data_IF_848229100969
#
_entry.id   IF_848229100969
#
_cell.length_a   1.000
_cell.length_b   1.000
_cell.length_c   1.000
_cell.angle_alpha   90.00
_cell.angle_beta   90.00
_cell.angle_gamma   90.00
#
_symmetry.space_group_name_H-M   'P 1'
#
loop_
_entity.id
_entity.type
_entity.pdbx_description
1 polymer ?
#
# COMPACT_ATOMS: atom_id res chain seq x y z
N UNK A 1 -18.87 -62.25 -10.64
CA UNK A 1 -17.24 -61.41 -10.27
C UNK A 1 -17.12 -60.56 -10.51
N UNK A 2 -17.88 -59.36 -11.52
CA UNK A 2 -17.34 -57.99 -12.33
C UNK A 2 -17.27 -56.97 -10.93
N UNK A 3 -17.99 -56.90 -9.92
CA UNK A 3 -18.62 -55.67 -9.03
C UNK A 3 -17.41 -55.56 -8.26
N UNK A 4 -16.69 -56.72 -7.51
CA UNK A 4 -15.84 -56.36 -7.11
C UNK A 4 -14.50 -55.63 -7.14
N UNK A 5 -14.14 -55.98 -8.57
CA UNK A 5 -13.20 -55.03 -9.25
C UNK A 5 -13.12 -53.70 -9.97
N UNK A 6 -14.63 -53.25 -9.80
CA UNK A 6 -14.99 -51.74 -10.07
C UNK A 6 -14.63 -51.19 -8.93
N UNK A 7 -15.57 -51.49 -7.96
CA UNK A 7 -15.58 -50.76 -6.40
C UNK A 7 -13.99 -50.73 -6.53
N UNK A 8 -13.01 -51.34 -6.14
CA UNK A 8 -11.50 -51.29 -5.72
C UNK A 8 -11.16 -50.15 -6.71
N UNK A 9 -11.50 -50.48 -7.89
CA UNK A 9 -10.21 -49.06 -9.06
C UNK A 9 -11.38 -48.09 -8.61
N UNK A 10 -12.53 -47.84 -8.20
CA UNK A 10 -13.46 -46.63 -8.05
C UNK A 10 -12.68 -46.14 -6.85
N UNK A 11 -12.21 -46.41 -5.60
CA UNK A 11 -11.64 -46.25 -4.53
C UNK A 11 -10.39 -46.19 -4.31
N UNK A 12 -9.54 -46.73 -5.59
CA UNK A 12 -8.68 -46.19 -5.91
C UNK A 12 -7.82 -44.52 -6.53
N UNK A 13 -8.71 -45.02 -7.58
CA UNK A 13 -9.39 -42.89 -8.11
C UNK A 13 -9.51 -41.93 -7.30
N UNK A 14 -10.17 -42.15 -6.15
CA UNK A 14 -11.07 -41.41 -5.77
C UNK A 14 -9.56 -40.82 -4.42
N UNK A 15 -9.20 -41.97 -3.54
CA UNK A 15 -7.93 -41.70 -2.97
C UNK A 15 -6.61 -40.83 -3.73
N UNK A 16 -6.51 -41.67 -4.81
CA UNK A 16 -5.58 -40.45 -5.83
C UNK A 16 -6.09 -38.86 -5.92
N UNK A 17 -7.25 -39.03 -6.27
CA UNK A 17 -7.87 -37.79 -6.58
C UNK A 17 -7.74 -36.83 -5.19
N UNK A 18 -8.07 -37.41 -4.67
CA UNK A 18 -8.01 -36.75 -2.89
C UNK A 18 -6.86 -36.45 -2.82
N UNK A 19 -5.28 -37.34 -2.73
CA UNK A 19 -4.35 -37.12 -2.44
C UNK A 19 -4.04 -36.11 -2.87
N UNK A 20 -3.73 -36.19 -4.50
CA UNK A 20 -3.45 -35.62 -5.78
C UNK A 20 -4.15 -33.97 -5.72
N UNK A 21 -4.89 -33.87 -5.09
CA UNK A 21 -5.85 -32.38 -4.78
C UNK A 21 -5.36 -31.65 -3.44
N UNK A 22 -5.17 -32.58 -2.40
CA UNK A 22 -4.64 -32.55 -1.15
C UNK A 22 -2.92 -32.08 -1.33
N UNK A 23 -2.52 -32.47 -1.81
CA UNK A 23 -0.76 -32.34 -2.45
C UNK A 23 -0.33 -31.10 -3.64
N UNK A 24 -1.54 -31.23 -3.93
CA UNK A 24 -1.82 -29.48 -4.76
C UNK A 24 -1.89 -28.58 -3.86
N UNK A 25 -3.01 -28.68 -2.83
CA UNK A 25 -3.06 -27.52 -1.85
C UNK A 25 -1.94 -27.11 -1.21
N UNK A 26 -1.43 -28.41 -0.56
CA UNK A 26 -0.29 -28.37 0.00
C UNK A 26 1.32 -27.76 -0.60
N UNK A 27 1.27 -27.78 -1.85
CA UNK A 27 2.16 -27.33 -2.54
C UNK A 27 2.00 -25.96 -3.37
N UNK A 28 0.89 -25.71 -3.46
CA UNK A 28 0.69 -24.57 -3.25
C UNK A 28 1.22 -23.52 -1.94
N UNK A 29 1.94 -23.19 -1.89
CA UNK A 29 2.89 -22.46 -0.42
C UNK A 29 1.96 -21.51 -1.01
N UNK A 30 1.64 -20.76 0.35
CA UNK A 30 0.30 -19.54 0.38
C UNK A 30 0.71 -18.08 -0.71
N UNK A 31 -0.20 -18.62 -1.99
CA UNK A 31 -0.40 -18.27 -3.07
C UNK A 31 0.59 -16.94 -3.33
N UNK A 32 1.76 -17.07 -3.79
CA UNK A 32 2.45 -15.75 -3.33
C UNK A 32 1.90 -14.39 -3.55
N UNK A 33 1.80 -14.11 -2.46
CA UNK A 33 1.13 -12.61 -2.29
C UNK A 33 2.28 -11.41 -2.94
N UNK A 34 1.29 -10.97 -4.05
CA UNK A 34 2.12 -9.79 -4.70
C UNK A 34 3.08 -9.17 -3.71
N UNK A 35 4.64 -8.97 -3.87
CA UNK A 35 5.61 -8.48 -2.87
C UNK A 35 5.13 -7.05 -2.67
N UNK A 36 4.52 -6.60 -2.52
CA UNK A 36 3.97 -5.12 -1.61
C UNK A 36 4.36 -4.61 -0.64
N UNK A 37 4.90 -3.14 -1.06
CA UNK A 37 5.52 -2.34 -0.01
C UNK A 37 5.29 -1.32 -0.25
N UNK A 38 4.69 -0.62 1.50
CA UNK A 38 3.64 0.30 1.49
C UNK A 38 4.97 1.44 2.42
N UNK A 39 5.05 2.78 2.27
CA UNK A 39 5.59 3.78 2.75
C UNK A 39 5.34 5.02 2.74
N UNK A 40 5.53 5.65 4.54
CA UNK A 40 4.62 6.57 4.82
C UNK A 40 5.30 7.46 5.76
N UNK A 41 4.39 8.56 6.67
CA UNK A 41 4.83 8.89 7.59
C UNK A 41 4.01 8.41 8.95
N UNK A 42 3.81 9.06 9.42
CA UNK A 42 3.07 9.03 10.67
C UNK A 42 1.60 8.29 10.52
N UNK A 43 0.50 8.53 9.49
CA UNK A 43 -0.83 8.49 8.93
C UNK A 43 -0.72 6.97 8.30
N UNK A 44 0.62 6.52 8.28
CA UNK A 44 0.82 5.36 7.35
C UNK A 44 1.49 3.98 8.23
N UNK A 45 2.28 4.89 9.66
CA UNK A 45 2.63 4.18 10.48
C UNK A 45 1.40 3.50 11.67
N UNK A 46 0.54 4.51 12.13
CA UNK A 46 -0.56 4.52 12.66
C UNK A 46 -1.56 3.42 12.11
N UNK A 47 -1.94 3.36 10.99
CA UNK A 47 -2.44 2.33 10.07
C UNK A 47 -1.70 1.42 9.92
N UNK A 48 -0.35 0.82 10.12
CA UNK A 48 0.10 -0.01 9.95
C UNK A 48 -0.57 -1.54 9.42
N UNK A 49 -1.26 -1.84 11.35
CA UNK A 49 -2.15 -3.23 11.30
C UNK A 49 -3.10 -3.50 9.99
N UNK A 50 -3.86 -2.30 9.69
CA UNK A 50 -4.81 -2.51 9.17
C UNK A 50 -4.33 -2.41 7.68
N UNK A 51 -3.04 -2.15 7.08
CA UNK A 51 -2.62 -2.20 5.57
C UNK A 51 -2.33 -3.40 5.75
N UNK A 52 -1.28 -3.91 6.71
CA UNK A 52 -0.95 -5.35 6.60
C UNK A 52 -1.67 -6.09 6.49
N UNK A 53 -2.76 -5.97 7.31
CA UNK A 53 -4.29 -7.05 6.77
C UNK A 53 -4.85 -6.63 5.58
N UNK A 54 -4.85 -6.00 5.35
CA UNK A 54 -5.67 -5.55 4.12
C UNK A 54 -5.60 -5.60 2.47
N UNK A 55 -3.83 -5.34 2.65
CA UNK A 55 -3.26 -5.26 1.37
C UNK A 55 -2.02 -6.63 1.50
N UNK A 56 -1.66 -7.03 2.35
CA UNK A 56 -0.67 -7.75 2.54
C UNK A 56 0.91 -7.43 2.23
N UNK A 57 0.66 -5.92 2.28
CA UNK A 57 2.07 -4.86 2.06
C UNK A 57 3.08 -5.56 3.33
N UNK A 58 4.27 -5.26 2.97
CA UNK A 58 5.43 -4.69 4.37
C UNK A 58 5.46 -3.08 4.32
N UNK A 59 5.06 -2.73 5.57
CA UNK A 59 5.30 -1.47 5.77
C UNK A 59 6.44 -0.43 6.38
N UNK A 60 6.67 0.47 6.04
CA UNK A 60 7.73 1.45 5.74
C UNK A 60 7.55 2.44 6.58
N UNK A 61 7.55 2.97 7.46
CA UNK A 61 6.56 4.16 7.67
C UNK A 61 7.42 5.02 8.86
N UNK A 62 8.14 6.50 8.91
CA UNK A 62 8.30 6.86 9.98
C UNK A 62 7.84 8.34 10.39
N UNK A 63 7.64 8.44 11.89
CA UNK A 63 6.56 9.67 12.23
C UNK A 63 7.24 10.66 12.16
N UNK A 64 6.82 12.11 11.15
CA UNK A 64 7.12 13.05 11.12
C UNK A 64 7.83 13.29 9.93
N UNK A 65 8.53 12.30 9.15
CA UNK A 65 9.00 12.42 7.94
C UNK A 65 8.76 13.11 7.32
N UNK A 66 9.41 13.96 6.22
CA UNK A 66 9.31 14.63 4.69
C UNK A 66 9.56 13.88 4.02
N UNK A 67 9.24 13.92 2.75
CA UNK A 67 9.71 13.36 1.71
C UNK A 67 11.27 13.33 1.51
N UNK A 68 12.26 14.22 1.87
CA UNK A 68 13.64 14.37 2.20
C UNK A 68 14.01 12.99 2.67
N UNK A 69 13.32 13.14 4.14
CA UNK A 69 13.80 12.41 5.31
C UNK A 69 13.77 11.10 4.87
N UNK A 70 12.65 10.49 4.49
CA UNK A 70 12.51 9.56 3.80
C UNK A 70 12.99 8.48 2.57
N UNK A 71 13.80 9.31 1.99
CA UNK A 71 14.80 8.91 0.96
C UNK A 71 15.41 7.74 1.88
N UNK A 72 16.46 7.85 2.32
CA UNK A 72 17.52 6.70 3.16
C UNK A 72 16.65 5.83 3.33
N UNK A 73 15.58 5.49 3.66
CA UNK A 73 14.65 4.64 4.73
C UNK A 73 14.17 3.79 3.63
N UNK A 74 13.62 4.46 2.20
CA UNK A 74 13.15 3.80 0.81
C UNK A 74 14.20 2.81 0.98
N UNK A 75 14.95 3.33 0.32
CA UNK A 75 16.43 2.96 -0.36
C UNK A 75 16.68 1.39 0.82
N UNK A 76 17.03 2.07 1.97
CA UNK A 76 17.41 0.94 2.90
C UNK A 76 16.04 -0.45 2.38
N UNK A 77 14.74 0.19 2.45
CA UNK A 77 13.66 -1.02 2.71
C UNK A 77 13.92 -1.67 1.05
N UNK A 78 14.08 -0.55 -0.17
CA UNK A 78 13.77 -1.39 -1.80
C UNK A 78 15.04 -2.86 -1.44
N UNK A 79 16.42 -2.54 -0.65
CA UNK A 79 17.35 -2.96 -0.52
C UNK A 79 17.25 -4.78 0.23
N UNK A 80 17.09 -4.40 1.01
CA UNK A 80 16.24 -5.61 2.27
C UNK A 80 15.13 -6.17 1.32
N UNK A 81 14.52 -5.62 0.54
CA UNK A 81 13.25 -6.69 0.10
C UNK A 81 13.67 -7.32 -1.34
N UNK A 82 14.69 -6.42 -2.03
CA UNK A 82 15.00 -7.26 -3.58
C UNK A 82 16.23 -8.32 -2.82
N UNK A 83 17.07 -7.99 -1.93
CA UNK A 83 17.93 -8.96 -1.02
C UNK A 83 17.24 -10.30 -0.33
N UNK A 84 15.79 -10.17 0.22
CA UNK A 84 14.59 -11.45 0.84
C UNK A 84 14.07 -12.04 -0.03
N UNK A 85 13.26 -11.51 -1.24
CA UNK A 85 12.12 -11.67 -2.33
C UNK A 85 12.52 -10.83 -3.33
N UNK A 86 12.93 -10.63 -4.19
CA UNK A 86 13.00 -9.08 -5.26
C UNK A 86 12.25 -8.37 -5.56
N UNK A 87 12.30 -7.63 -6.45
CA UNK A 87 11.81 -6.07 -6.79
C UNK A 87 10.42 -6.20 -5.87
N UNK A 88 9.47 -5.48 -5.24
CA UNK A 88 8.01 -5.23 -5.25
C UNK A 88 7.25 -5.42 -6.70
N UNK A 89 6.19 -6.11 -6.26
CA UNK A 89 5.44 -6.17 -7.89
C UNK A 89 4.79 -4.55 -7.46
N UNK A 90 4.34 -3.82 -6.46
CA UNK A 90 3.74 -2.57 -5.95
C UNK A 90 4.22 -1.68 -5.20
N UNK A 91 4.23 -0.99 -4.68
CA UNK A 91 5.00 0.16 -3.93
C UNK A 91 3.19 1.53 -3.66
N UNK A 92 3.12 1.64 -2.50
CA UNK A 92 2.04 2.22 -2.40
C UNK A 92 2.82 3.67 -1.05
N UNK A 93 2.60 4.91 -1.46
CA UNK A 93 3.29 5.86 -0.44
C UNK A 93 2.20 6.84 -0.27
N UNK A 94 1.63 7.19 0.86
CA UNK A 94 1.78 8.42 1.59
C UNK A 94 2.39 9.38 2.48
N UNK A 95 3.01 10.47 1.87
CA UNK A 95 3.77 11.46 2.34
C UNK A 95 3.37 12.28 1.82
N UNK A 96 3.86 13.22 2.37
CA UNK A 96 3.93 15.38 2.31
C UNK A 96 3.37 16.03 3.26
N UNK A 97 2.40 15.22 4.65
CA UNK A 97 1.70 15.82 4.98
C UNK A 97 2.71 16.94 6.09
N UNK A 98 4.56 16.38 6.16
CA UNK A 98 4.91 17.30 7.24
C UNK A 98 5.79 18.17 6.36
N UNK A 99 5.94 18.30 5.19
CA UNK A 99 6.41 19.11 3.75
C UNK A 99 5.20 19.99 3.96
N UNK A 100 3.91 19.75 4.02
CA UNK A 100 3.51 21.07 3.49
C UNK A 100 2.72 21.52 5.18
N UNK A 101 2.97 20.96 6.40
CA UNK A 101 2.39 21.13 7.18
C UNK A 101 3.48 22.25 8.22
N UNK A 102 5.50 21.94 7.79
CA UNK A 102 6.25 22.59 8.18
C UNK A 102 7.07 23.69 7.14
N UNK A 103 6.04 23.80 6.03
CA UNK A 103 6.65 25.06 4.97
C UNK A 103 7.65 24.54 4.26
N UNK A 104 8.12 23.13 4.21
CA UNK A 104 9.34 22.45 4.09
C UNK A 104 9.44 21.59 2.78
N UNK A 105 8.68 22.32 1.18
CA UNK A 105 8.23 21.47 0.32
C UNK A 105 9.03 21.48 -0.89
N UNK A 106 10.18 20.38 -0.40
CA UNK A 106 11.15 19.85 -1.45
C UNK A 106 10.67 18.95 -2.48
N UNK A 107 10.11 19.59 -3.76
CA UNK A 107 9.76 18.59 -4.44
C UNK A 107 10.93 17.97 -5.47
N UNK A 108 12.27 18.48 -5.40
CA UNK A 108 13.08 17.30 -6.12
C UNK A 108 13.41 16.51 -5.28
N UNK A 109 13.41 16.53 -3.87
CA UNK A 109 13.40 15.41 -2.79
C UNK A 109 12.19 14.67 -3.30
N UNK A 110 11.51 15.00 -3.22
CA UNK A 110 9.74 14.00 -4.02
C UNK A 110 10.49 13.06 -5.25
N UNK A 111 10.46 13.87 -6.06
CA UNK A 111 11.34 13.46 -7.23
C UNK A 111 12.42 12.19 -7.11
N UNK A 112 13.40 12.87 -6.27
CA UNK A 112 14.35 11.71 -6.54
C UNK A 112 14.11 10.40 -5.57
N UNK A 113 12.91 10.38 -4.36
CA UNK A 113 12.57 9.44 -3.87
C UNK A 113 11.48 8.37 -4.77
N UNK A 114 10.90 9.16 -5.93
CA UNK A 114 9.88 8.29 -6.60
C UNK A 114 11.00 7.44 -7.62
N UNK A 115 11.77 8.57 -7.90
CA UNK A 115 12.89 7.66 -8.86
C UNK A 115 13.51 6.06 -8.31
N UNK A 116 13.72 6.10 -7.01
CA UNK A 116 14.16 5.11 -6.22
C UNK A 116 13.30 3.79 -7.03
N UNK A 117 11.62 4.20 -7.20
CA UNK A 117 11.12 3.17 -7.88
C UNK A 117 10.94 2.75 -8.89
N UNK A 118 11.97 3.18 -9.82
CA UNK A 118 11.66 3.19 -11.27
C UNK A 118 12.00 1.69 -11.83
N UNK A 119 12.47 0.55 -10.78
CA UNK A 119 12.19 -0.80 -11.20
C UNK A 119 11.14 -1.78 -10.88
N UNK A 120 10.50 -0.51 -10.23
CA UNK A 120 9.31 -1.19 -9.52
C UNK A 120 8.13 -1.16 -10.59
N UNK A 121 6.90 -2.43 -10.85
CA UNK A 121 6.05 -2.54 -12.18
C UNK A 121 5.02 -1.47 -12.02
N UNK A 122 4.63 -1.18 -10.56
CA UNK A 122 3.35 0.13 -9.58
C UNK A 122 3.75 0.92 -8.55
N UNK A 123 3.70 1.75 -9.16
CA UNK A 123 3.59 2.51 -7.82
C UNK A 123 2.40 3.84 -7.89
N UNK A 124 1.94 3.62 -6.38
CA UNK A 124 0.73 4.69 -6.36
C UNK A 124 1.01 5.62 -5.40
N UNK A 125 1.25 6.59 -5.65
CA UNK A 125 0.83 7.90 -4.39
C UNK A 125 -0.12 8.69 -4.34
N UNK A 126 -1.00 8.40 -3.18
CA UNK A 126 -2.01 8.71 -2.63
C UNK A 126 -2.19 10.30 -1.68
N UNK A 127 -2.61 10.93 -2.35
CA UNK A 127 -2.72 12.35 -2.47
C UNK A 127 -3.43 12.92 -0.64
N UNK A 128 -2.92 14.39 -0.22
CA UNK A 128 -3.40 14.64 1.05
C UNK A 128 -4.52 15.24 0.76
N UNK A 129 -5.15 14.71 1.95
CA UNK A 129 -6.76 15.74 2.41
C UNK A 129 -6.85 16.95 2.16
N UNK A 130 -7.47 17.90 2.73
CA UNK A 130 -7.77 19.32 3.17
C UNK A 130 -6.86 19.46 4.33
N UNK A 131 -6.16 20.02 4.67
CA UNK A 131 -5.27 20.92 5.77
C UNK A 131 -5.93 21.98 6.02
N UNK A 132 -6.22 22.56 7.53
CA UNK A 132 -6.34 23.44 7.92
C UNK A 132 -5.87 24.27 7.90
N UNK A 133 -5.94 25.65 7.02
CA UNK A 133 -4.76 26.89 7.18
C UNK A 133 -3.26 26.06 5.93
N UNK A 134 -4.04 25.08 5.00
CA UNK A 134 -2.20 24.95 4.30
C UNK A 134 -3.11 24.46 3.10
N UNK A 135 -2.47 24.65 2.26
CA UNK A 135 -2.65 24.26 0.50
C UNK A 135 -2.45 23.08 0.20
N UNK A 136 -2.93 22.18 0.64
CA UNK A 136 -2.77 20.67 0.22
C UNK A 136 -3.07 20.45 -1.18
N UNK A 137 -4.13 21.41 -1.86
CA UNK A 137 -4.45 21.33 -3.04
C UNK A 137 -3.48 21.24 -3.87
N UNK A 138 -3.22 22.50 -3.76
CA UNK A 138 -1.95 23.26 -4.63
C UNK A 138 -0.06 21.93 -4.73
N UNK A 139 -0.24 21.71 -3.47
CA UNK A 139 0.88 20.58 -3.23
C UNK A 139 0.71 19.32 -4.13
N UNK A 140 -0.44 18.74 -3.78
CA UNK A 140 -1.34 17.60 -4.48
C UNK A 140 -0.87 17.88 -6.46
N UNK A 141 -1.00 19.05 -6.40
CA UNK A 141 -0.94 19.21 -7.77
C UNK A 141 0.33 19.24 -8.58
N UNK A 142 1.24 19.93 -7.52
CA UNK A 142 3.07 19.54 -7.99
C UNK A 142 3.61 17.63 -7.78
N UNK A 143 3.39 17.58 -6.64
CA UNK A 143 3.44 16.28 -6.70
C UNK A 143 2.17 15.51 -7.90
N UNK A 144 1.27 15.84 -8.42
CA UNK A 144 0.91 15.25 -9.88
C UNK A 144 1.67 15.33 -11.03
N UNK A 145 2.15 16.75 -10.87
CA UNK A 145 2.97 16.76 -12.03
C UNK A 145 4.31 16.17 -12.37
N UNK A 146 4.99 16.05 -11.15
CA UNK A 146 6.04 14.70 -10.69
C UNK A 146 5.93 13.66 -11.54
N UNK A 147 4.79 12.77 -11.00
CA UNK A 147 4.11 11.38 -10.89
C UNK A 147 3.92 11.77 -12.49
N UNK A 148 3.15 12.62 -13.32
CA UNK A 148 3.10 12.42 -14.99
C UNK A 148 4.26 11.97 -15.72
N UNK A 149 5.08 12.63 -15.06
CA UNK A 149 6.73 12.31 -15.88
C UNK A 149 6.92 10.70 -15.56
N UNK A 150 6.28 9.63 -14.68
CA UNK A 150 7.31 8.61 -13.93
C UNK A 150 5.64 7.18 -14.64
N UNK A 151 6.41 6.47 -15.87
CA UNK A 151 5.92 5.90 -16.23
C UNK A 151 5.05 4.48 -15.99
N UNK A 152 5.96 4.25 -14.55
CA UNK A 152 4.96 3.54 -13.74
C UNK A 152 4.06 3.94 -12.48
N UNK A 153 4.38 5.23 -12.39
CA UNK A 153 3.64 6.00 -11.23
C UNK A 153 2.17 6.34 -11.11
N UNK A 154 1.84 6.41 -10.29
CA UNK A 154 -0.03 6.79 -10.44
C UNK A 154 -0.31 7.41 -9.49
N UNK A 155 -1.12 8.92 -9.09
CA UNK A 155 -1.81 9.84 -7.79
C UNK A 155 -3.17 8.63 -7.57
N UNK A 156 -3.37 8.55 -6.82
CA UNK A 156 -4.64 8.44 -6.38
C UNK A 156 -5.45 9.27 -4.73
N UNK A 157 -6.65 9.69 -5.45
CA UNK A 157 -7.22 10.42 -4.52
C UNK A 157 -8.25 9.69 -3.07
N UNK A 158 -7.85 8.39 -3.40
CA UNK A 158 -8.60 7.64 -2.13
C UNK A 158 -9.20 8.25 -1.08
N UNK A 159 -7.67 8.41 -0.05
CA UNK A 159 -7.69 8.97 1.29
C UNK A 159 -8.03 10.26 1.61
N UNK A 160 -7.70 11.05 0.11
CA UNK A 160 -7.70 12.42 0.22
C UNK A 160 -9.66 12.69 0.02
N UNK A 161 -10.33 11.91 -0.47
CA UNK A 161 -11.67 12.01 -0.91
C UNK A 161 -12.46 11.54 0.44
N UNK A 162 -12.07 10.40 1.00
CA UNK A 162 -12.54 9.83 1.94
C UNK A 162 -12.95 10.46 3.34
N UNK A 163 -11.50 11.51 3.79
CA UNK A 163 -11.27 12.90 4.56
C UNK A 163 -12.64 13.53 3.94
N UNK A 164 -12.22 14.21 2.44
CA UNK A 164 -12.38 15.31 2.28
C UNK A 164 -14.37 15.79 2.37
N UNK A 165 -14.83 14.15 2.49
CA UNK A 165 -15.98 13.93 1.73
C UNK A 165 -16.98 13.89 3.37
N UNK A 166 -16.03 13.41 4.51
CA UNK A 166 -16.62 13.55 5.65
C UNK A 166 -16.22 14.68 6.91
N UNK A 167 -15.41 15.73 6.21
CA UNK A 167 -15.10 16.82 7.08
C UNK A 167 -16.24 17.20 8.15
N UNK A 168 -17.34 16.88 7.98
CA UNK A 168 -18.13 17.29 9.47
C UNK A 168 -18.47 16.77 10.70
N UNK A 169 -17.79 14.95 9.90
CA UNK A 169 -17.80 13.97 10.99
C UNK A 169 -16.40 14.06 11.30
N UNK A 170 -15.33 14.96 10.83
CA UNK A 170 -14.26 15.13 11.19
C UNK A 170 -13.41 14.24 12.59
N UNK A 171 -14.50 15.18 13.32
CA UNK A 171 -13.80 14.44 14.90
C UNK A 171 -14.13 13.27 15.32
N UNK A 172 -14.83 12.39 14.77
CA UNK A 172 -14.88 11.42 14.45
C UNK A 172 -14.06 10.45 14.09
N UNK A 173 -13.46 11.01 13.05
CA UNK A 173 -12.33 9.71 11.98
C UNK A 173 -10.65 10.56 12.62
N UNK A 174 -10.54 11.80 12.65
CA UNK A 174 -9.05 12.40 13.07
C UNK A 174 -9.04 12.57 14.20
N UNK A 175 -8.08 12.46 14.43
CA UNK A 175 -7.27 13.17 16.00
C UNK A 175 -7.49 14.69 16.07
N UNK A 176 -7.47 15.84 17.33
CA UNK A 176 -7.85 17.12 17.28
C UNK A 176 -6.52 17.78 16.70
N UNK A 177 -5.90 17.56 15.61
CA UNK A 177 -5.09 18.15 15.34
C UNK A 177 -5.57 17.72 13.34
N UNK A 178 -6.69 16.97 13.31
CA UNK A 178 -6.69 17.03 11.95
C UNK A 178 -6.08 16.37 10.79
N UNK A 179 -5.55 16.01 11.29
CA UNK A 179 -3.91 14.84 10.67
C UNK A 179 -4.12 13.73 11.20
N UNK A 180 -4.44 12.95 12.20
CA UNK A 180 -3.83 11.61 12.73
C UNK A 180 -5.04 11.04 12.70
N UNK A 181 -5.50 10.01 11.79
CA UNK A 181 -6.55 9.05 11.86
C UNK A 181 -6.88 8.17 13.50
N UNK A 182 -7.86 8.10 13.93
CA UNK A 182 -8.11 8.16 15.00
C UNK A 182 -8.60 5.97 14.87
N UNK A 183 -8.16 5.21 15.80
CA UNK A 183 -8.44 4.20 15.59
C UNK A 183 -10.07 3.59 14.92
N UNK A 184 -9.92 2.47 14.46
CA UNK A 184 -10.93 1.65 13.78
C UNK A 184 -11.06 2.35 12.15
N UNK A 185 -12.03 3.11 11.93
CA UNK A 185 -12.78 2.96 10.90
C UNK A 185 -12.00 4.39 9.92
N UNK A 186 -11.29 5.08 10.64
CA UNK A 186 -10.20 5.91 9.65
C UNK A 186 -8.98 5.56 9.23
N UNK A 187 -8.01 4.73 10.08
CA UNK A 187 -7.15 3.33 9.74
C UNK A 187 -7.28 2.50 8.79
N UNK A 188 -8.53 2.32 8.91
CA UNK A 188 -9.53 1.36 7.99
C UNK A 188 -9.28 1.92 6.59
N UNK A 189 -9.89 2.92 6.80
CA UNK A 189 -10.12 3.60 5.13
C UNK A 189 -8.89 4.08 4.54
N UNK A 190 -7.62 4.10 5.78
CA UNK A 190 -6.50 4.24 4.89
C UNK A 190 -6.04 2.96 4.02
N UNK A 191 -5.94 1.72 4.52
CA UNK A 191 -5.87 0.59 4.08
C UNK A 191 -6.35 0.17 3.28
N UNK A 192 -7.74 0.90 3.09
CA UNK A 192 -8.76 0.32 2.19
C UNK A 192 -8.67 1.50 1.07
N UNK A 193 -7.94 2.52 1.06
CA UNK A 193 -7.56 3.54 0.15
C UNK A 193 -6.25 2.94 -0.65
N UNK A 194 -4.92 2.36 0.11
CA UNK A 194 -4.02 1.60 -0.99
C UNK A 194 -4.61 0.30 -1.90
N UNK A 195 -5.54 -0.40 -1.05
CA UNK A 195 -5.86 -1.34 -1.85
C UNK A 195 -6.67 -1.44 -2.91
N UNK A 196 -7.59 -0.16 -3.22
CA UNK A 196 -7.97 0.10 -4.36
C UNK A 196 -7.62 1.00 -5.18
N UNK A 197 -6.48 1.53 -4.80
CA UNK A 197 -5.46 2.44 -5.67
C UNK A 197 -4.68 1.11 -6.08
N UNK A 198 -4.27 -0.03 -5.64
CA UNK A 198 -3.76 -0.91 -6.34
C UNK A 198 -4.01 -1.76 -7.36
N UNK A 199 -5.69 -1.97 -7.29
CA UNK A 199 -6.56 -2.70 -7.80
C UNK A 199 -7.31 -2.12 -9.33
N UNK A 200 -6.44 -0.39 -8.71
CA UNK A 200 -6.93 0.74 -10.33
C UNK A 200 -6.14 0.67 -10.57
N UNK A 201 -4.68 0.99 -10.40
CA UNK A 201 -3.55 1.50 -11.20
C UNK A 201 -2.41 -0.11 -11.79
N UNK A 202 -2.76 -0.79 -11.20
CA UNK A 202 -1.34 -2.08 -11.27
C UNK A 202 -1.87 -3.29 -12.34
#
# INVERSE_FOLDING_TARGET
MKRRNIVGVVLVILVVVVVGAGLAIAGMGPWATPLTLVVGDSVTNLSRVEIEATTGARVDAQNGYTWAEMAPKVRGSLAVMKSERGVPERVGVLLGYNDVLTDRQDLEATRTVLEEFSDVPCVVVLTLPKLWNRDAAGYNAEVRAIVDDLPNTSTDDGWARFVNDNLDNGAALLEADLVHPKPGAARQAVADSYQQAFDRHC
#
